data_IF_301928798571
#
_entry.id   IF_301928798571
#
_cell.length_a   1.000
_cell.length_b   1.000
_cell.length_c   1.000
_cell.angle_alpha   90.00
_cell.angle_beta   90.00
_cell.angle_gamma   90.00
#
_symmetry.space_group_name_H-M   'P 1'
#
loop_
_entity.id
_entity.type
_entity.pdbx_description
1 polymer ?
#
# COMPACT_ATOMS: atom_id res chain seq x y z
N UNK A 1 -19.14 14.64 0.40
CA UNK A 1 -18.60 13.39 0.20
C UNK A 1 -16.67 13.59 -0.56
N UNK A 2 -16.22 13.35 0.80
CA UNK A 2 -15.02 13.67 0.92
C UNK A 2 -13.77 12.42 -0.32
N UNK A 3 -13.39 13.73 -0.72
CA UNK A 3 -12.48 13.05 -1.85
C UNK A 3 -11.94 11.83 -2.05
N UNK A 4 -11.94 10.44 -2.69
CA UNK A 4 -11.19 9.02 -2.65
C UNK A 4 -9.52 9.58 -2.61
N UNK A 5 -8.83 9.46 -1.75
CA UNK A 5 -7.12 9.37 -1.87
C UNK A 5 -6.54 8.30 -1.82
N UNK A 6 -5.75 7.63 -2.92
CA UNK A 6 -5.18 6.38 -3.42
C UNK A 6 -3.70 6.63 -2.64
N UNK A 7 -3.38 5.92 -1.96
CA UNK A 7 -1.94 5.88 -1.10
C UNK A 7 -1.42 4.71 -1.46
N UNK A 8 0.03 4.84 -2.31
CA UNK A 8 0.61 3.96 -2.70
C UNK A 8 2.06 3.76 -1.89
N UNK A 9 2.12 2.57 -1.64
CA UNK A 9 3.30 2.20 -1.08
C UNK A 9 4.16 0.82 -1.81
N UNK A 10 5.23 1.70 -2.50
CA UNK A 10 6.23 0.86 -2.75
C UNK A 10 6.70 0.16 -2.12
N UNK A 11 6.76 -1.34 -1.74
CA UNK A 11 8.02 -1.72 -0.98
C UNK A 11 8.84 -2.98 -1.54
N UNK A 12 10.09 -3.07 -0.81
CA UNK A 12 11.10 -3.91 -0.96
C UNK A 12 11.95 -4.36 0.37
N UNK A 13 11.49 -5.43 0.64
CA UNK A 13 12.42 -6.02 2.03
C UNK A 13 12.09 -5.12 3.18
N UNK A 14 10.75 -4.60 3.23
CA UNK A 14 10.23 -4.50 4.43
C UNK A 14 9.92 -4.61 5.35
N UNK A 15 10.23 -5.96 5.86
CA UNK A 15 9.17 -6.64 6.65
C UNK A 15 9.40 -5.91 7.81
N UNK A 16 10.12 -5.39 8.62
CA UNK A 16 10.41 -4.95 9.94
C UNK A 16 9.45 -3.67 9.93
N UNK A 17 8.75 -2.91 8.92
CA UNK A 17 8.06 -1.59 8.94
C UNK A 17 7.08 -1.64 8.69
N UNK A 18 6.58 -2.59 8.02
CA UNK A 18 4.95 -2.82 6.79
C UNK A 18 4.19 -2.58 7.62
N UNK A 19 4.24 -3.75 8.97
CA UNK A 19 3.23 -3.98 9.63
C UNK A 19 2.83 -2.52 10.56
N UNK A 20 3.60 -1.97 10.61
CA UNK A 20 3.39 -0.48 11.97
C UNK A 20 2.93 0.21 11.09
N UNK A 21 3.41 0.46 9.37
CA UNK A 21 2.48 1.36 8.24
C UNK A 21 1.57 1.26 8.01
N UNK A 22 1.03 -0.09 7.74
CA UNK A 22 -0.41 -0.46 7.16
C UNK A 22 -1.30 -0.50 8.31
N UNK A 23 -0.93 -0.96 9.81
CA UNK A 23 -1.82 -0.59 11.05
C UNK A 23 -2.06 0.57 11.47
N UNK A 24 -1.35 1.87 11.09
CA UNK A 24 -1.64 2.98 11.14
C UNK A 24 -2.34 3.56 10.09
N UNK A 25 -2.18 3.14 9.07
CA UNK A 25 -2.71 3.55 7.81
C UNK A 25 -4.68 2.97 8.30
N UNK A 26 -4.64 1.93 8.33
CA UNK A 26 -5.69 1.17 8.67
C UNK A 26 -6.69 1.99 9.98
N UNK A 27 -5.61 2.79 11.11
CA UNK A 27 -6.04 3.62 11.89
C UNK A 27 -7.13 5.15 11.40
N UNK A 28 -6.11 5.87 10.59
CA UNK A 28 -6.44 6.88 10.28
C UNK A 28 -7.53 6.68 9.49
N UNK A 29 -7.61 5.77 8.44
CA UNK A 29 -8.68 5.30 7.78
C UNK A 29 -10.50 5.02 8.27
N UNK A 30 -10.33 4.62 9.43
CA UNK A 30 -11.28 4.08 10.09
C UNK A 30 -11.78 5.18 11.32
N UNK A 31 -10.74 6.09 11.65
CA UNK A 31 -11.24 7.15 12.55
C UNK A 31 -11.45 8.64 12.03
N UNK A 32 -10.78 8.53 11.07
CA UNK A 32 -10.24 10.45 10.45
C UNK A 32 -10.57 10.18 8.86
N UNK A 33 -10.30 9.13 7.83
CA UNK A 33 -11.45 9.51 7.00
C UNK A 33 -11.38 7.77 5.76
N UNK A 34 -12.23 7.49 5.88
CA UNK A 34 -12.77 6.32 5.31
C UNK A 34 -12.16 6.11 3.87
N UNK A 35 -12.68 7.41 3.38
CA UNK A 35 -12.33 7.10 1.82
C UNK A 35 -11.31 7.00 1.16
N UNK A 36 -10.16 6.16 2.02
CA UNK A 36 -9.03 5.82 1.93
C UNK A 36 -8.77 4.19 0.79
N UNK A 37 -7.90 4.55 -0.15
CA UNK A 37 -7.39 3.05 -0.61
C UNK A 37 -6.00 3.03 -0.59
N UNK A 38 -5.20 1.86 -0.20
CA UNK A 38 -4.19 2.00 0.42
C UNK A 38 -3.64 0.60 -0.72
N UNK A 39 -3.12 1.00 -1.98
CA UNK A 39 -1.60 0.38 -2.67
C UNK A 39 -0.30 -0.51 -2.10
N UNK A 40 0.02 -1.56 -1.50
CA UNK A 40 1.00 -1.98 -1.60
C UNK A 40 1.44 -2.49 -2.75
N UNK A 41 2.46 -2.01 -3.26
CA UNK A 41 3.59 -2.07 -4.70
C UNK A 41 4.23 -3.16 -4.12
N UNK A 42 4.56 -4.47 -4.07
CA UNK A 42 5.25 -5.12 -3.40
C UNK A 42 6.32 -5.75 -4.43
N UNK A 43 7.86 -5.24 -4.66
CA UNK A 43 8.74 -5.46 -5.64
C UNK A 43 9.38 -6.45 -5.87
N UNK A 44 9.70 -7.47 -5.20
CA UNK A 44 10.51 -8.84 -5.77
C UNK A 44 11.10 -9.35 -4.60
N UNK A 45 10.74 -8.95 -3.02
CA UNK A 45 11.25 -9.03 -1.50
C UNK A 45 11.19 -10.80 -1.81
N UNK A 46 12.17 -10.80 -0.45
CA UNK A 46 13.17 -11.75 -0.54
C UNK A 46 12.70 -12.40 1.07
N UNK A 47 12.15 -11.56 1.89
CA UNK A 47 11.20 -11.72 3.18
C UNK A 47 9.76 -11.41 3.21
N UNK A 48 9.05 -11.19 4.54
CA UNK A 48 7.60 -11.48 4.53
C UNK A 48 6.89 -10.31 4.22
N UNK A 49 7.41 -9.46 3.22
CA UNK A 49 6.83 -7.88 3.18
C UNK A 49 5.50 -7.83 2.00
N UNK A 50 5.73 -9.09 1.28
CA UNK A 50 4.29 -9.64 0.57
C UNK A 50 3.13 -10.02 1.38
N UNK A 51 3.65 -10.88 2.08
CA UNK A 51 2.95 -11.96 3.28
C UNK A 51 2.26 -11.14 3.84
N UNK A 52 3.07 -10.45 4.75
CA UNK A 52 2.19 -8.99 5.34
C UNK A 52 1.11 -8.44 4.77
N UNK A 53 1.71 -7.75 3.68
CA UNK A 53 1.08 -7.14 3.09
C UNK A 53 -0.33 -7.85 2.37
N UNK A 54 -0.51 -8.62 2.41
CA UNK A 54 -1.59 -9.49 1.53
C UNK A 54 -2.77 -10.05 2.69
N UNK A 55 -2.28 -10.34 3.87
CA UNK A 55 -3.23 -10.32 4.98
C UNK A 55 -3.94 -8.72 5.20
N UNK A 56 -3.36 -7.98 4.99
CA UNK A 56 -4.24 -6.96 5.14
C UNK A 56 -5.34 -6.31 3.78
N UNK A 57 -4.62 -6.71 2.29
CA UNK A 57 -5.93 -7.05 1.52
C UNK A 57 -6.72 -8.27 1.91
N UNK A 58 -6.81 -9.00 2.05
CA UNK A 58 -7.47 -9.91 2.21
C UNK A 58 -8.73 -9.87 3.39
N UNK A 59 -8.31 -9.09 4.34
CA UNK A 59 -9.09 -8.75 5.71
C UNK A 59 -9.70 -7.49 5.45
N UNK A 60 -9.47 -6.39 4.44
CA UNK A 60 -9.90 -5.32 3.82
C UNK A 60 -9.77 -4.83 2.75
N UNK A 61 -11.18 -4.32 1.97
CA UNK A 61 -11.13 -4.13 0.44
C UNK A 61 -10.54 -3.35 0.34
N UNK A 62 -10.55 -2.00 1.34
CA UNK A 62 -9.90 -0.82 0.87
C UNK A 62 -8.32 -0.97 0.51
N UNK A 63 -7.26 -2.18 1.24
CA UNK A 63 -5.97 -2.50 0.84
C UNK A 63 -6.20 -3.94 -0.36
N UNK A 64 -5.06 -2.96 -0.87
CA UNK A 64 -4.23 -4.15 -2.24
C UNK A 64 -3.14 -4.51 -1.85
N UNK A 65 -2.53 -5.45 -2.49
CA UNK A 65 -1.02 -5.68 -2.23
C UNK A 65 -0.83 -6.45 -3.56
N UNK A 66 -0.16 -6.08 -4.49
CA UNK A 66 0.42 -6.36 -5.79
C UNK A 66 1.98 -6.86 -5.42
N UNK A 67 2.07 -8.08 -6.11
CA UNK A 67 3.23 -8.39 -6.45
C UNK A 67 4.06 -8.18 -7.36
N UNK A 68 5.22 -7.45 -7.93
CA UNK A 68 5.66 -6.80 -9.36
C UNK A 68 7.31 -8.22 -8.85
N UNK A 69 7.65 -9.10 -9.88
CA UNK A 69 8.95 -9.87 -10.00
C UNK A 69 10.52 -9.00 -10.19
N UNK A 70 10.44 -7.16 -10.14
CA UNK A 70 11.90 -6.94 -10.10
C UNK A 70 12.00 -5.77 -9.39
N UNK A 71 12.62 -5.53 -8.36
CA UNK A 71 13.06 -4.17 -7.50
C UNK A 71 13.47 -3.36 -8.01
N UNK A 72 12.29 -2.52 -8.14
CA UNK A 72 12.03 -0.73 -8.62
C UNK A 72 11.41 0.36 -7.66
N UNK A 73 11.63 0.76 -7.47
CA UNK A 73 10.70 1.89 -6.98
C UNK A 73 9.94 2.65 -7.59
N UNK A 74 10.69 3.15 -8.80
CA UNK A 74 9.54 3.82 -9.57
C UNK A 74 9.03 3.02 -10.48
N UNK A 75 8.98 1.78 -10.46
CA UNK A 75 8.33 1.02 -11.47
C UNK A 75 6.90 0.20 -10.70
N UNK A 76 7.48 0.25 -9.66
CA UNK A 76 5.98 -0.31 -8.40
C UNK A 76 5.39 1.23 -7.96
N UNK A 77 5.85 2.14 -7.97
CA UNK A 77 5.00 3.61 -7.86
C UNK A 77 4.34 3.93 -9.13
N UNK A 78 5.03 3.77 -10.72
CA UNK A 78 4.34 3.72 -11.66
C UNK A 78 3.34 2.90 -11.86
N UNK A 79 2.95 1.89 -11.61
CA UNK A 79 2.27 0.73 -11.52
C UNK A 79 0.99 0.82 -10.79
N UNK A 80 1.23 1.27 -8.95
CA UNK A 80 0.44 1.47 -7.91
C UNK A 80 -0.31 2.54 -8.75
N UNK A 81 0.45 3.92 -9.63
CA UNK A 81 -0.58 4.90 -10.10
C UNK A 81 -1.15 4.62 -10.98
N UNK A 82 -1.08 3.85 -11.55
CA UNK A 82 -2.16 3.36 -12.47
C UNK A 82 -3.27 2.08 -12.33
N UNK A 83 -3.04 1.72 -11.11
CA UNK A 83 -4.29 0.74 -10.62
C UNK A 83 -5.09 1.43 -9.35
N UNK A 84 -4.49 3.14 -9.12
CA UNK A 84 -5.29 4.03 -8.13
C UNK A 84 -6.62 4.36 -8.77
N UNK A 85 -7.69 4.66 -8.05
CA UNK A 85 -8.62 4.80 -8.03
C UNK A 85 -9.23 6.11 -7.42
N UNK A 86 -8.21 6.50 -6.48
CA UNK A 86 -8.66 8.25 -5.95
C UNK A 86 -8.56 9.22 -7.02
N UNK A 87 -8.99 10.22 -6.12
CA UNK A 87 -9.03 11.63 -7.19
C UNK A 87 -7.85 12.50 -6.89
N UNK A 88 -7.21 11.50 -5.78
CA UNK A 88 -5.67 12.26 -5.02
C UNK A 88 -5.15 11.21 -4.83
N UNK A 89 -4.02 11.27 -5.27
CA UNK A 89 -2.78 11.03 -5.56
C UNK A 89 -1.55 10.64 -4.70
N UNK A 90 -1.22 9.73 -3.74
CA UNK A 90 0.40 9.76 -2.96
C UNK A 90 0.89 9.19 -2.87
N UNK A 91 2.23 9.08 -3.12
CA UNK A 91 3.19 8.20 -2.64
C UNK A 91 3.73 8.10 -1.78
N UNK A 92 4.16 7.19 -0.48
CA UNK A 92 4.90 6.96 0.84
C UNK A 92 5.51 5.72 0.79
N UNK A 93 6.45 5.77 1.92
CA UNK A 93 7.35 4.65 2.24
C UNK A 93 6.90 4.05 3.24
N UNK A 94 7.52 3.14 4.13
CA UNK A 94 7.25 2.18 5.58
C UNK A 94 8.26 3.12 5.93
N UNK A 95 7.21 3.13 7.94
CA UNK A 95 8.17 3.90 8.66
C UNK A 95 7.26 2.76 10.13
#
# INVERSE_FOLDING_TARGET
MDKKISIIIPAYNEEKYIETTLSKLKEIKNREYENLEILVVENGSTDMTYEISKRYADADKNFKAFHLGKASAAIATNFGAKQATGEILMDTYTF
#
